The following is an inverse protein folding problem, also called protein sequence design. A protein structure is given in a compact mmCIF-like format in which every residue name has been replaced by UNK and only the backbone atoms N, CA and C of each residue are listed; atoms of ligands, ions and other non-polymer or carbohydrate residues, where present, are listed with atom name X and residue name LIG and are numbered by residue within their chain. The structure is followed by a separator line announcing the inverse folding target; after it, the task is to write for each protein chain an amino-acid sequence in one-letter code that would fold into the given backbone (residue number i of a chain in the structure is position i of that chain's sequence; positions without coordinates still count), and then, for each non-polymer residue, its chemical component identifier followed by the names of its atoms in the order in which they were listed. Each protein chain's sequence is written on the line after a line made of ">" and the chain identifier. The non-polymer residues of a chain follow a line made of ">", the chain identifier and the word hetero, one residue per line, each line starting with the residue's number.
data_IF_314133168840
#
_entry.id   IF_314133168840
#
_cell.length_a   1.000
_cell.length_b   1.000
_cell.length_c   1.000
_cell.angle_alpha   90.00
_cell.angle_beta   90.00
_cell.angle_gamma   90.00
#
_symmetry.space_group_name_H-M   'P 1'
#
loop_
_entity.id
_entity.type
_entity.pdbx_description
1 polymer ?
#
# COMPACT_ATOMS: atom_id res chain seq x y z
N UNK A 1 -18.92 -4.60 44.45
CA UNK A 1 -18.39 -5.74 43.66
C UNK A 1 -17.73 -5.60 42.80
N UNK A 2 -18.65 -5.05 41.62
CA UNK A 2 -18.41 -5.62 40.44
C UNK A 2 -16.75 -4.72 39.87
N UNK A 3 -16.40 -3.98 40.58
CA UNK A 3 -14.83 -2.55 40.32
C UNK A 3 -14.16 -3.24 40.68
N UNK A 4 -14.08 -4.47 41.26
CA UNK A 4 -12.26 -5.35 41.51
C UNK A 4 -12.01 -6.06 39.95
N UNK A 5 -12.79 -6.52 39.45
CA UNK A 5 -12.73 -7.59 37.99
C UNK A 5 -12.09 -6.64 37.33
N UNK A 6 -12.27 -5.28 37.31
CA UNK A 6 -12.30 -4.25 35.77
C UNK A 6 -10.53 -3.79 36.11
N UNK A 7 -10.03 -3.86 37.24
CA UNK A 7 -8.66 -3.68 37.25
C UNK A 7 -8.23 -4.91 36.74
N UNK A 8 -8.22 -5.73 37.05
CA UNK A 8 -7.45 -7.31 36.32
C UNK A 8 -6.88 -7.40 34.92
N UNK A 9 -7.83 -6.87 33.96
CA UNK A 9 -8.02 -6.72 32.75
C UNK A 9 -6.63 -5.47 32.28
N UNK A 10 -6.73 -4.68 32.89
CA UNK A 10 -5.74 -3.36 32.51
C UNK A 10 -4.60 -3.69 32.62
N UNK A 11 -4.16 -4.89 33.43
CA UNK A 11 -3.11 -5.13 33.73
C UNK A 11 -2.18 -6.12 32.73
N UNK A 12 -2.82 -7.09 32.20
CA UNK A 12 -2.80 -7.74 30.99
C UNK A 12 -2.38 -7.05 29.59
N UNK A 13 -2.70 -6.41 29.61
CA UNK A 13 -2.37 -5.22 27.99
C UNK A 13 -1.48 -4.23 28.35
N UNK A 14 -0.68 -4.57 29.37
CA UNK A 14 0.77 -3.41 29.44
C UNK A 14 1.94 -4.30 28.90
N UNK A 15 1.88 -5.54 29.35
CA UNK A 15 3.08 -6.83 28.97
C UNK A 15 2.51 -7.34 27.01
N UNK A 16 1.73 -6.65 26.66
CA UNK A 16 1.44 -7.05 25.62
C UNK A 16 1.97 -6.20 24.50
N UNK A 17 2.38 -4.45 25.12
CA UNK A 17 2.52 -3.57 24.00
C UNK A 17 4.02 -3.40 23.59
N UNK A 18 4.74 -4.33 23.79
CA UNK A 18 6.17 -4.80 23.38
C UNK A 18 5.85 -5.41 21.63
N UNK A 19 5.12 -6.60 21.42
CA UNK A 19 4.96 -6.72 20.35
C UNK A 19 3.89 -5.74 19.34
N UNK A 20 2.88 -4.94 19.73
CA UNK A 20 2.49 -3.84 18.97
C UNK A 20 3.61 -2.95 18.01
N UNK A 21 4.73 -2.99 18.23
CA UNK A 21 5.50 -1.90 17.59
C UNK A 21 6.06 -2.68 16.32
N UNK A 22 5.32 -3.93 15.60
CA UNK A 22 5.63 -4.08 14.57
C UNK A 22 5.07 -3.34 13.29
N UNK A 23 5.78 -2.17 12.35
CA UNK A 23 5.05 -1.42 11.83
C UNK A 23 5.48 -1.81 10.30
N UNK A 24 4.36 -1.62 9.48
CA UNK A 24 4.34 -1.84 7.96
C UNK A 24 4.06 -1.02 7.32
N UNK A 25 4.75 -1.03 6.30
CA UNK A 25 4.02 0.07 5.17
C UNK A 25 3.53 -0.57 4.33
N UNK A 26 2.51 0.02 3.41
CA UNK A 26 1.91 -0.57 2.44
C UNK A 26 1.86 -0.07 0.99
N UNK A 27 2.52 -0.05 -0.28
CA UNK A 27 2.55 0.23 -1.63
C UNK A 27 0.99 -0.21 -2.22
N UNK A 28 0.86 1.08 -2.94
CA UNK A 28 -0.67 0.80 -3.53
C UNK A 28 -0.67 2.10 -4.83
N UNK A 29 -0.42 0.93 -6.10
CA UNK A 29 -0.72 1.29 -7.53
C UNK A 29 -2.15 1.18 -7.64
N UNK A 30 -2.62 2.59 -8.30
CA UNK A 30 -4.18 3.34 -8.03
C UNK A 30 -4.92 3.21 -9.81
N UNK A 31 -4.97 2.41 -10.07
CA UNK A 31 -5.39 2.02 -11.57
C UNK A 31 -7.15 2.34 -11.60
N UNK A 32 -7.47 2.25 -12.90
CA UNK A 32 -9.11 3.02 -13.38
C UNK A 32 -10.18 1.59 -12.65
N UNK A 33 -9.43 0.40 -12.62
CA UNK A 33 -10.14 -0.64 -12.09
C UNK A 33 -9.69 -1.39 -11.32
N UNK A 34 -8.31 -0.96 -10.73
CA UNK A 34 -7.49 -1.96 -9.76
C UNK A 34 -7.11 -1.19 -9.01
N UNK A 35 -6.29 -1.62 -7.57
CA UNK A 35 -5.40 -1.39 -7.18
C UNK A 35 -4.75 -2.25 -6.93
N UNK A 36 -3.36 -2.08 -7.07
CA UNK A 36 -2.20 -3.01 -6.79
C UNK A 36 -1.82 -2.39 -5.32
N UNK A 37 -1.66 -3.94 -4.41
CA UNK A 37 -1.33 -4.11 -3.00
C UNK A 37 -0.11 -4.21 -2.88
N UNK A 38 0.69 -4.12 -2.03
CA UNK A 38 2.09 -4.92 -1.45
C UNK A 38 1.83 -4.10 -0.18
N UNK A 39 3.01 -5.05 0.67
CA UNK A 39 3.24 -4.88 2.43
C UNK A 39 4.57 -5.33 2.75
N UNK A 40 5.46 -4.05 3.21
CA UNK A 40 6.87 -4.09 3.77
C UNK A 40 6.38 -5.51 4.83
N UNK A 41 7.71 -5.95 4.87
CA UNK A 41 8.41 -6.75 6.03
C UNK A 41 8.45 -6.08 7.38
N UNK A 42 8.48 -6.71 8.34
CA UNK A 42 8.55 -6.31 9.56
C UNK A 42 9.63 -5.15 9.64
N UNK A 43 10.95 -5.52 9.32
CA UNK A 43 12.07 -4.69 9.29
C UNK A 43 12.18 -3.48 8.04
N UNK A 44 11.05 -3.57 7.21
CA UNK A 44 11.16 -2.22 6.43
C UNK A 44 11.80 -2.60 5.38
N UNK A 45 12.88 -3.58 5.22
CA UNK A 45 13.74 -3.87 3.93
C UNK A 45 13.28 -4.35 2.76
N UNK A 46 12.00 -5.03 2.77
CA UNK A 46 11.63 -5.58 1.53
C UNK A 46 10.22 -5.72 1.27
N UNK A 47 9.51 -5.40 0.42
CA UNK A 47 7.99 -5.09 -0.19
C UNK A 47 7.89 -6.50 -1.48
N UNK A 48 6.60 -6.77 -0.76
CA UNK A 48 6.00 -8.16 -1.09
C UNK A 48 4.48 -7.95 -1.64
N UNK A 49 4.11 -8.27 -2.94
CA UNK A 49 3.01 -8.16 -3.66
C UNK A 49 2.11 -8.59 -2.73
N UNK A 50 0.88 -8.30 -2.76
CA UNK A 50 0.13 -9.20 -1.64
C UNK A 50 -1.32 -9.36 -2.66
N UNK A 51 -2.38 -8.63 -3.09
CA UNK A 51 -3.34 -8.61 -3.70
C UNK A 51 -3.59 -7.47 -4.57
N UNK A 52 -4.64 -7.48 -5.71
CA UNK A 52 -5.27 -6.80 -6.69
C UNK A 52 -6.82 -6.43 -6.59
N UNK A 53 -7.15 -5.42 -5.82
CA UNK A 53 -8.49 -4.93 -5.21
C UNK A 53 -9.24 -4.85 -6.81
N UNK A 54 -10.14 -5.45 -7.02
CA UNK A 54 -10.75 -4.86 -8.34
C UNK A 54 -12.19 -4.39 -8.36
N UNK A 55 -12.56 -3.17 -8.77
CA UNK A 55 -14.25 -2.91 -8.77
C UNK A 55 -14.01 -2.35 -10.16
N UNK A 56 -15.73 -2.10 -10.26
CA UNK A 56 -16.73 -2.26 -11.66
C UNK A 56 -16.34 -1.05 -12.06
N UNK A 57 -15.96 0.13 -11.59
CA UNK A 57 -16.24 1.62 -11.78
C UNK A 57 -15.00 2.45 -10.91
N UNK A 58 -14.67 3.18 -11.94
CA UNK A 58 -13.20 3.65 -11.62
C UNK A 58 -13.76 4.57 -10.27
N UNK A 59 -15.12 5.02 -10.39
CA UNK A 59 -15.51 5.93 -9.08
C UNK A 59 -15.93 5.38 -7.56
N UNK A 60 -16.56 3.94 -8.15
CA UNK A 60 -16.95 3.29 -7.24
C UNK A 60 -16.04 2.60 -5.83
N UNK A 61 -15.42 3.38 -4.96
CA UNK A 61 -14.06 2.90 -4.40
C UNK A 61 -14.55 2.89 -2.93
N UNK A 62 -15.74 2.25 -2.89
CA UNK A 62 -16.51 1.91 -1.36
C UNK A 62 -16.00 0.65 -0.99
N UNK A 63 -15.92 0.08 -1.55
CA UNK A 63 -15.40 -1.33 -1.07
C UNK A 63 -13.89 -1.64 -1.17
N UNK A 64 -12.93 -0.89 -2.33
CA UNK A 64 -11.63 -0.86 -2.42
C UNK A 64 -11.18 -0.45 -0.98
N UNK A 65 -11.73 1.23 -0.69
CA UNK A 65 -11.45 1.42 1.19
C UNK A 65 -11.58 0.41 2.22
N UNK A 66 -12.81 0.09 2.00
CA UNK A 66 -12.84 -1.21 3.16
C UNK A 66 -11.98 -1.97 3.34
N UNK A 67 -11.86 -2.81 1.76
CA UNK A 67 -10.80 -3.53 1.74
C UNK A 67 -9.15 -3.14 2.33
N UNK A 68 -8.75 -2.01 1.48
CA UNK A 68 -7.86 -1.21 2.25
C UNK A 68 -7.61 -1.21 4.16
N UNK A 69 -8.72 -1.04 4.14
CA UNK A 69 -8.53 -0.96 5.70
C UNK A 69 -8.41 -2.10 6.73
N UNK A 70 -8.97 -3.11 5.93
CA UNK A 70 -8.60 -4.51 6.58
C UNK A 70 -7.50 -4.91 6.43
N UNK A 71 -7.18 -4.65 5.52
CA UNK A 71 -5.74 -4.61 5.13
C UNK A 71 -4.61 -4.14 6.58
N UNK A 72 -4.95 -2.72 6.44
CA UNK A 72 -4.16 -1.99 7.29
C UNK A 72 -4.62 -2.38 8.65
N UNK A 73 -5.57 -3.50 9.25
CA UNK A 73 -5.52 -3.75 10.53
C UNK A 73 -5.09 -5.40 10.48
N UNK A 74 -4.96 -6.00 9.61
CA UNK A 74 -4.87 -7.22 9.48
C UNK A 74 -2.76 -7.22 9.55
N UNK A 75 -2.37 -6.26 8.82
CA UNK A 75 -0.80 -6.12 8.93
C UNK A 75 -0.38 -5.24 9.93
N UNK A 76 -1.12 -4.46 10.24
CA UNK A 76 -0.18 -3.41 11.04
C UNK A 76 0.21 -1.99 10.78
N UNK A 77 -0.42 -1.75 9.28
CA UNK A 77 0.11 -0.45 8.51
C UNK A 77 0.10 0.59 9.40
N UNK A 78 1.29 1.53 9.22
CA UNK A 78 1.41 2.60 9.82
C UNK A 78 1.29 3.32 8.79
N UNK A 79 1.70 3.39 7.44
CA UNK A 79 2.12 4.61 6.56
C UNK A 79 1.32 3.87 5.17
N UNK A 80 1.15 4.58 4.12
CA UNK A 80 1.35 4.03 2.93
C UNK A 80 1.57 4.66 1.94
N UNK A 81 2.49 4.24 0.67
CA UNK A 81 3.16 4.74 -0.27
C UNK A 81 1.82 4.42 -1.64
N UNK A 82 1.75 5.67 -2.26
CA UNK A 82 1.06 5.89 -3.16
C UNK A 82 1.73 6.18 -4.43
N UNK A 83 1.77 4.91 -5.64
CA UNK A 83 2.51 5.86 -6.54
C UNK A 83 1.90 6.81 -7.69
N UNK A 84 2.66 7.51 -7.71
CA UNK A 84 1.86 9.16 -8.87
C UNK A 84 2.26 9.21 -9.74
N UNK A 85 1.31 8.95 -11.06
CA UNK A 85 2.31 9.00 -12.40
C UNK A 85 2.34 10.11 -13.09
N UNK A 86 3.46 10.74 -13.12
CA UNK A 86 3.94 11.98 -13.75
C UNK A 86 4.40 11.75 -15.60
N UNK A 87 3.91 12.55 -16.35
CA UNK A 87 4.36 12.58 -17.72
C UNK A 87 6.25 12.48 -17.65
N UNK A 88 6.53 12.34 -18.70
CA UNK A 88 8.16 12.12 -18.80
C UNK A 88 9.30 13.22 -18.52
N UNK A 89 8.20 14.42 -18.21
CA UNK A 89 8.70 15.58 -18.10
C UNK A 89 8.42 16.36 -16.41
N UNK A 90 8.18 15.01 -15.93
CA UNK A 90 7.56 15.43 -14.20
C UNK A 90 6.66 16.31 -14.61
N UNK A 91 5.42 16.39 -15.51
CA UNK A 91 4.28 17.27 -15.36
C UNK A 91 2.87 16.25 -15.05
N UNK A 92 2.47 17.30 -14.05
CA UNK A 92 0.85 16.26 -13.90
C UNK A 92 0.34 15.76 -15.02
N UNK A 93 -0.05 14.54 -15.01
CA UNK A 93 -0.83 13.83 -15.17
C UNK A 93 -2.61 13.72 -15.15
N UNK A 94 -3.35 13.50 -16.01
CA UNK A 94 -4.57 13.18 -15.75
C UNK A 94 -4.70 12.44 -14.38
N UNK A 95 -4.15 11.41 -14.56
CA UNK A 95 -4.07 10.19 -13.65
C UNK A 95 -3.39 10.91 -12.40
N UNK A 96 -2.57 11.42 -12.12
CA UNK A 96 -2.27 11.99 -11.52
C UNK A 96 -3.02 12.85 -9.88
N UNK A 97 -3.91 13.47 -11.16
CA UNK A 97 -5.05 14.04 -10.22
C UNK A 97 -5.80 13.36 -9.22
N UNK A 98 -5.87 12.35 -10.12
CA UNK A 98 -7.37 10.80 -9.74
C UNK A 98 -6.36 10.61 -8.56
N UNK A 99 -5.44 9.89 -8.50
CA UNK A 99 -4.54 9.94 -7.50
C UNK A 99 -4.32 10.22 -6.44
N UNK A 100 -3.93 12.11 -6.91
CA UNK A 100 -4.15 13.02 -5.46
C UNK A 100 -5.79 12.77 -4.85
N UNK A 101 -6.79 12.51 -5.45
CA UNK A 101 -8.03 12.68 -5.23
C UNK A 101 -7.77 11.79 -3.88
N UNK A 102 -7.44 10.38 -4.83
CA UNK A 102 -7.64 9.13 -3.60
C UNK A 102 -6.75 9.26 -2.70
N UNK A 103 -5.33 9.66 -2.63
CA UNK A 103 -4.92 10.15 -1.36
C UNK A 103 -5.57 10.68 -0.37
N UNK A 104 -6.01 11.64 -0.57
CA UNK A 104 -7.28 12.34 0.50
C UNK A 104 -8.46 11.90 1.02
N UNK A 105 -8.94 10.89 -0.11
CA UNK A 105 -10.15 9.85 0.71
C UNK A 105 -9.37 9.27 1.87
N UNK A 106 -8.03 8.69 0.93
CA UNK A 106 -7.28 7.60 2.14
C UNK A 106 -7.13 8.05 3.71
N UNK A 107 -6.53 9.47 3.25
CA UNK A 107 -6.06 9.99 4.83
C UNK A 107 -6.97 10.26 5.69
N UNK A 108 -8.05 10.87 4.79
CA UNK A 108 -9.55 11.17 5.58
C UNK A 108 -10.23 10.13 6.17
N UNK A 109 -9.88 8.76 5.59
CA UNK A 109 -10.68 7.58 6.29
C UNK A 109 -10.15 6.57 7.21
N UNK A 110 -9.10 6.57 6.98
CA UNK A 110 -8.13 5.80 7.75
C UNK A 110 -7.82 6.36 8.82
N UNK A 111 -7.06 7.57 8.78
CA UNK A 111 -6.39 8.18 9.56
C UNK A 111 -4.65 8.24 9.91
N UNK A 112 -4.16 7.53 8.73
CA UNK A 112 -3.01 7.30 8.04
C UNK A 112 -2.43 7.77 6.87
N UNK A 113 -1.18 8.89 7.33
CA UNK A 113 -0.07 9.15 6.08
C UNK A 113 -0.20 8.81 5.24
N UNK A 114 -0.39 9.00 4.02
CA UNK A 114 -0.11 8.58 2.72
C UNK A 114 1.04 9.40 1.97
N UNK A 115 1.97 8.92 1.66
CA UNK A 115 3.11 9.62 0.77
C UNK A 115 2.95 9.33 -0.76
N UNK A 116 3.47 10.07 -1.46
CA UNK A 116 3.28 9.91 -2.54
C UNK A 116 4.44 9.79 -4.05
N UNK A 117 4.65 8.69 -4.59
CA UNK A 117 6.12 8.26 -4.78
C UNK A 117 6.08 8.44 -6.45
N UNK A 118 7.04 8.61 -7.46
CA UNK A 118 7.23 8.67 -8.97
C UNK A 118 7.38 7.71 -8.91
N UNK A 119 6.46 6.77 -10.18
CA UNK A 119 6.00 5.44 -10.73
C UNK A 119 6.76 5.63 -12.22
N UNK A 120 7.48 6.89 -13.05
CA UNK A 120 7.06 7.00 -14.57
C UNK A 120 7.68 5.28 -14.94
N UNK A 121 9.06 4.66 -14.00
CA UNK A 121 9.81 3.51 -14.87
C UNK A 121 9.07 2.29 -14.10
N UNK A 122 8.22 2.57 -13.37
CA UNK A 122 7.49 1.07 -12.43
C UNK A 122 6.91 0.04 -13.67
N UNK A 123 6.35 0.63 -14.61
CA UNK A 123 5.96 -0.26 -15.46
C UNK A 123 6.65 -1.72 -16.35
N UNK A 124 7.77 -0.72 -16.81
CA UNK A 124 8.74 -1.28 -17.79
C UNK A 124 9.82 -2.36 -16.30
N UNK A 125 10.12 -1.87 -15.37
CA UNK A 125 10.80 -2.33 -14.11
C UNK A 125 9.84 -4.02 -13.89
N UNK A 126 7.93 -3.57 -13.66
CA UNK A 126 7.37 -5.05 -14.19
C UNK A 126 7.20 -5.38 -14.96
N UNK A 127 7.28 -5.41 -15.83
CA UNK A 127 7.45 -6.26 -17.20
C UNK A 127 8.77 -6.76 -17.42
N UNK A 128 9.87 -6.89 -16.96
CA UNK A 128 10.57 -7.06 -16.53
C UNK A 128 10.71 -8.37 -15.72
N UNK A 129 10.35 -8.00 -14.19
CA UNK A 129 10.10 -9.33 -13.44
C UNK A 129 9.22 -10.42 -13.76
N UNK A 130 8.36 -10.02 -14.44
CA UNK A 130 7.41 -10.70 -15.02
C UNK A 130 7.68 -11.66 -16.13
N UNK A 131 8.54 -11.20 -16.80
CA UNK A 131 10.13 -11.69 -17.78
C UNK A 131 10.54 -12.65 -17.36
N UNK A 132 11.09 -12.43 -15.79
CA UNK A 132 12.15 -13.65 -15.30
C UNK A 132 10.93 -14.17 -14.55
N UNK A 133 9.85 -14.19 -13.84
CA UNK A 133 9.38 -15.01 -13.67
C UNK A 133 8.36 -16.34 -14.46
N UNK A 134 8.27 -15.85 -15.92
CA UNK A 134 7.82 -16.59 -17.17
C UNK A 134 6.43 -16.12 -16.76
N UNK A 135 5.70 -15.08 -16.05
CA UNK A 135 4.55 -14.80 -16.53
C UNK A 135 4.04 -14.18 -17.63
N UNK A 136 3.18 -14.83 -18.51
CA UNK A 136 2.94 -14.51 -19.78
C UNK A 136 1.27 -14.25 -19.93
N UNK A 137 0.85 -13.46 -21.07
CA UNK A 137 -0.53 -13.46 -21.63
C UNK A 137 -1.38 -12.92 -20.87
N UNK A 138 -2.42 -13.57 -20.42
CA UNK A 138 -3.27 -12.79 -19.45
C UNK A 138 -3.01 -12.67 -18.26
N UNK A 139 -2.24 -13.24 -17.36
CA UNK A 139 -1.87 -13.31 -16.32
C UNK A 139 -1.12 -12.35 -15.91
N UNK A 140 -0.37 -11.36 -17.27
CA UNK A 140 0.19 -10.48 -16.83
C UNK A 140 -0.09 -9.27 -16.37
N UNK A 141 -1.77 -9.21 -17.15
CA UNK A 141 -2.52 -8.40 -16.77
C UNK A 141 -2.86 -7.95 -15.84
N UNK A 142 -2.86 -9.66 -15.36
CA UNK A 142 -3.76 -9.41 -13.44
C UNK A 142 -2.49 -8.89 -12.46
N UNK A 143 -1.41 -9.31 -13.25
CA UNK A 143 -0.29 -9.11 -11.74
C UNK A 143 0.36 -7.94 -11.92
N UNK A 144 0.55 -7.16 -13.38
CA UNK A 144 1.09 -5.33 -13.31
C UNK A 144 0.68 -4.22 -12.53
N UNK A 145 -0.25 -5.05 -11.67
CA UNK A 145 -0.70 -3.18 -10.89
C UNK A 145 -0.23 -4.12 -9.73
N UNK A 146 -0.07 -5.33 -9.05
CA UNK A 146 0.74 -5.63 -7.80
C UNK A 146 2.17 -5.53 -8.07
N UNK A 147 2.77 -6.13 -8.96
CA UNK A 147 4.16 -5.98 -9.20
C UNK A 147 4.30 -4.56 -8.92
N UNK A 148 3.69 -3.39 -9.59
CA UNK A 148 3.92 -1.92 -9.92
C UNK A 148 3.53 -1.73 -8.34
N UNK A 149 2.99 -1.88 -7.69
CA UNK A 149 2.83 -1.45 -6.09
C UNK A 149 4.06 -1.61 -5.09
N UNK A 150 4.52 -3.43 -5.92
CA UNK A 150 5.53 -3.83 -5.33
C UNK A 150 7.13 -3.17 -5.08
N UNK A 151 7.07 -2.53 -6.41
CA UNK A 151 8.20 -1.92 -6.71
C UNK A 151 8.49 -0.54 -6.25
N UNK A 152 7.17 0.31 -6.19
CA UNK A 152 6.87 1.31 -5.86
C UNK A 152 7.21 1.64 -4.54
N UNK A 153 6.94 0.76 -3.44
CA UNK A 153 6.93 0.24 -2.17
C UNK A 153 8.52 -0.17 -2.32
N UNK A 154 9.32 -0.81 -2.53
CA UNK A 154 10.57 -1.35 -2.18
C UNK A 154 11.54 0.06 -2.92
N UNK A 155 11.35 0.68 -3.88
CA UNK A 155 11.64 1.88 -4.28
C UNK A 155 11.74 2.99 -2.78
N UNK A 156 10.91 3.23 -2.25
CA UNK A 156 11.03 3.97 -1.27
C UNK A 156 11.51 3.31 -0.12
N UNK A 157 11.41 2.26 0.72
CA UNK A 157 12.23 1.64 1.26
C UNK A 157 13.57 1.95 1.01
N UNK A 158 14.06 1.81 0.21
CA UNK A 158 15.29 1.50 -0.15
C UNK A 158 16.32 3.24 -0.43
N UNK A 159 14.79 4.07 -0.75
CA UNK A 159 15.52 5.28 -1.09
C UNK A 159 15.42 6.09 1.12
N UNK A 160 14.67 5.44 1.39
CA UNK A 160 13.82 6.24 2.65
C UNK A 160 15.36 5.63 4.17
N UNK A 161 15.76 4.72 4.02
CA UNK A 161 17.28 4.29 4.48
C UNK A 161 18.02 5.40 4.38
N UNK A 162 18.31 5.92 3.34
CA UNK A 162 19.37 7.00 3.22
C UNK A 162 19.02 8.22 3.60
N UNK A 163 17.39 8.52 4.23
CA UNK A 163 17.13 9.39 4.73
C UNK A 163 17.29 9.50 6.55
N UNK A 164 17.18 8.28 7.01
CA UNK A 164 17.37 8.08 8.51
C UNK A 164 18.79 7.73 8.95
#
# INVERSE_FOLDING_TARGET
>A
MNLLRRCSQSTSRATTGLESNIMRIMGLDYGSRTVGVAISDELLLTAQGKEIIRRKEENKLRRTMARIEELIQEYNVEKMVLGLPLNMDQTPSERSELCLEFKDKLERRTGIPVVMWDERLTTVEADEIMDEVGIRGRERKEYVDMIAAQIILQDYLDNSKDKA
#
